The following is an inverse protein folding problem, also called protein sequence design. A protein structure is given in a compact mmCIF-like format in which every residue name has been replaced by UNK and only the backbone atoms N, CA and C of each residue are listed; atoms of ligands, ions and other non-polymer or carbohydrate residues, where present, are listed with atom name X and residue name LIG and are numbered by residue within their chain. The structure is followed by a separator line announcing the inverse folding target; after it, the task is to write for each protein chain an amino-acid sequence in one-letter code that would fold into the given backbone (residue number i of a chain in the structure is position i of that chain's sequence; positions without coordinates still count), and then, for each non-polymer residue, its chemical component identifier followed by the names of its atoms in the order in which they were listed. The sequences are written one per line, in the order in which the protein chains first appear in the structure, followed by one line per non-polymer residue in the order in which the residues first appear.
data_IF_982425819207
#
_entry.id   IF_982425819207
#
_cell.length_a   1.000
_cell.length_b   1.000
_cell.length_c   1.000
_cell.angle_alpha   90.00
_cell.angle_beta   90.00
_cell.angle_gamma   90.00
#
_symmetry.space_group_name_H-M   'P 1'
#
loop_
_entity.id
_entity.type
_entity.pdbx_description
1 polymer ?
#
# COMPACT_ATOMS: atom_id res chain seq x y z
N UNK A 1 9.95 3.11 21.42
CA UNK A 1 9.28 2.60 21.47
C UNK A 1 8.37 2.87 22.92
N UNK A 2 7.16 3.57 22.54
CA UNK A 2 5.98 3.34 24.06
C UNK A 2 5.94 4.46 24.65
N UNK A 3 6.36 5.79 23.95
CA UNK A 3 6.13 7.16 24.05
C UNK A 3 5.00 7.89 23.68
N UNK A 4 4.23 8.89 23.86
CA UNK A 4 3.40 9.16 23.19
C UNK A 4 1.78 8.60 22.96
N UNK A 5 0.72 9.26 22.47
CA UNK A 5 -0.44 8.56 22.22
C UNK A 5 -1.14 9.08 21.10
N UNK A 6 -0.85 8.44 19.88
CA UNK A 6 -0.83 8.61 18.42
C UNK A 6 -2.67 8.45 17.76
N UNK A 7 -3.41 8.15 19.22
CA UNK A 7 -5.01 7.71 18.81
C UNK A 7 -5.80 8.64 18.33
N UNK A 8 -5.63 10.05 18.76
CA UNK A 8 -6.53 11.40 18.19
C UNK A 8 -6.20 11.40 16.79
N UNK A 9 -5.23 11.28 16.62
CA UNK A 9 -4.27 11.52 14.88
C UNK A 9 -5.07 9.85 14.07
N UNK A 10 -4.59 8.88 14.84
CA UNK A 10 -4.58 7.47 13.66
C UNK A 10 -6.30 7.75 13.62
N UNK A 11 -7.28 8.09 14.31
CA UNK A 11 -8.77 7.96 14.27
C UNK A 11 -9.31 9.32 13.51
N UNK A 12 -8.37 10.11 12.63
CA UNK A 12 -8.46 11.08 11.82
C UNK A 12 -8.39 10.83 10.58
N UNK A 13 -6.95 10.14 10.68
CA UNK A 13 -6.53 9.44 9.83
C UNK A 13 -7.29 8.11 8.80
N UNK A 14 -7.44 7.37 9.66
CA UNK A 14 -8.67 6.18 9.51
C UNK A 14 -10.14 6.68 8.88
N UNK A 15 -10.37 7.98 8.60
CA UNK A 15 -11.73 9.04 8.12
C UNK A 15 -11.40 9.39 7.00
N UNK A 16 -10.13 9.61 6.62
CA UNK A 16 -9.48 10.45 5.40
C UNK A 16 -9.07 9.23 4.09
N UNK A 17 -8.92 8.25 4.42
CA UNK A 17 -8.02 6.86 3.72
C UNK A 17 -8.16 5.84 4.28
N UNK A 18 -8.14 4.85 3.54
CA UNK A 18 -8.42 3.43 3.57
C UNK A 18 -6.96 3.27 4.73
N UNK A 19 -6.99 3.16 5.92
CA UNK A 19 -5.76 2.60 6.65
C UNK A 19 -5.39 0.96 6.84
N UNK A 20 -4.58 0.65 7.23
CA UNK A 20 -4.06 -0.80 7.95
C UNK A 20 -3.32 -0.17 8.97
N UNK A 21 -3.70 -0.31 10.51
CA UNK A 21 -3.26 0.45 11.66
C UNK A 21 -2.61 -0.73 12.52
N UNK A 22 -1.80 -0.40 12.95
CA UNK A 22 -0.71 -1.50 13.46
C UNK A 22 -0.18 -0.92 14.92
N UNK A 23 0.65 -1.63 15.52
CA UNK A 23 1.65 -0.81 16.89
C UNK A 23 0.74 -0.83 18.08
N UNK A 24 0.88 -1.21 19.29
CA UNK A 24 0.55 -1.31 20.80
C UNK A 24 -0.82 -2.27 20.58
N UNK A 25 -1.54 -2.92 20.12
CA UNK A 25 -2.68 -3.77 19.58
C UNK A 25 -1.79 -5.02 20.49
N UNK A 26 -2.71 -5.22 21.87
CA UNK A 26 -2.62 -6.54 22.57
C UNK A 26 -3.63 -7.10 22.36
N UNK A 27 -5.02 -6.75 22.71
CA UNK A 27 -5.91 -7.37 22.79
C UNK A 27 -6.97 -7.38 22.18
N UNK A 28 -8.00 -7.96 22.27
CA UNK A 28 -9.43 -8.45 21.12
C UNK A 28 -10.18 -6.69 21.19
N UNK A 29 -10.38 -6.17 22.31
CA UNK A 29 -10.99 -4.52 23.02
C UNK A 29 -10.53 -3.70 21.49
N UNK A 30 -8.87 -3.50 21.95
CA UNK A 30 -8.06 -2.56 21.15
C UNK A 30 -8.02 -3.37 19.65
N UNK A 31 -8.09 -3.97 19.29
CA UNK A 31 -8.50 -4.49 17.78
C UNK A 31 -9.67 -3.97 17.24
N UNK A 32 -11.17 -4.58 17.73
CA UNK A 32 -11.94 -3.86 17.59
C UNK A 32 -12.70 -2.47 17.54
N UNK A 33 -11.59 -1.85 18.57
CA UNK A 33 -12.03 -0.49 19.06
C UNK A 33 -11.10 0.12 17.03
N UNK A 34 -10.04 -0.18 16.85
CA UNK A 34 -9.42 0.45 15.94
C UNK A 34 -10.51 0.19 14.14
N UNK A 35 -10.88 -1.28 14.25
CA UNK A 35 -11.97 -1.13 13.00
C UNK A 35 -13.39 -0.76 13.26
N UNK A 36 -13.74 -0.42 14.41
CA UNK A 36 -14.99 0.56 14.74
C UNK A 36 -14.69 1.99 14.44
N UNK A 37 -13.09 2.85 14.47
CA UNK A 37 -12.89 3.85 13.92
C UNK A 37 -12.54 3.94 12.58
N UNK A 38 -12.81 3.12 11.90
CA UNK A 38 -12.76 3.18 10.81
C UNK A 38 -11.10 1.83 10.07
N UNK A 39 -10.76 1.23 10.67
CA UNK A 39 -9.64 0.86 9.47
C UNK A 39 -9.96 0.12 9.12
N UNK A 40 -9.12 -0.15 8.01
CA UNK A 40 -9.44 -1.19 7.53
C UNK A 40 -9.01 -2.74 7.22
N UNK A 41 -7.54 -2.91 8.05
CA UNK A 41 -7.77 -3.82 8.68
C UNK A 41 -6.65 -3.37 10.08
N UNK A 42 -6.41 -4.67 10.70
CA UNK A 42 -5.70 -4.30 12.16
C UNK A 42 -4.40 -5.52 11.99
N UNK A 43 -3.39 -4.80 12.56
CA UNK A 43 -2.08 -5.58 12.18
C UNK A 43 -1.51 -5.88 13.94
N UNK A 44 -1.86 -6.90 14.19
CA UNK A 44 -1.31 -7.41 15.75
C UNK A 44 0.45 -8.26 15.14
N UNK A 45 1.34 -8.07 16.16
CA UNK A 45 2.35 -8.36 15.92
C UNK A 45 2.90 -9.29 17.31
N UNK A 46 3.68 -9.06 17.97
CA UNK A 46 3.47 -10.27 19.35
C UNK A 46 2.61 -10.90 20.10
N UNK A 47 1.42 -10.01 19.51
CA UNK A 47 -0.13 -10.41 20.07
C UNK A 47 -1.05 -11.27 19.60
N UNK A 48 -0.31 -11.50 18.28
CA UNK A 48 -0.89 -12.51 17.25
C UNK A 48 -0.76 -13.88 17.48
N UNK A 49 -1.44 -14.56 18.42
CA UNK A 49 -2.05 -16.01 19.23
C UNK A 49 -3.61 -16.41 18.84
N UNK A 50 -3.24 -17.71 18.65
CA UNK A 50 -4.83 -17.97 18.05
C UNK A 50 -5.98 -17.94 18.94
N UNK A 51 -5.81 -17.30 20.27
CA UNK A 51 -6.76 -17.73 21.45
C UNK A 51 -7.56 -15.91 20.78
N UNK A 52 -6.33 -15.12 20.56
CA UNK A 52 -7.43 -13.42 19.93
C UNK A 52 -7.41 -13.69 19.16
N UNK A 53 -7.08 -14.25 18.20
CA UNK A 53 -7.18 -14.01 16.56
C UNK A 53 -8.45 -14.32 16.19
N UNK A 54 -8.99 -15.69 17.54
CA UNK A 54 -10.74 -16.22 16.92
C UNK A 54 -11.58 -15.28 16.78
N UNK A 55 -10.74 -14.75 18.37
CA UNK A 55 -12.19 -13.52 18.42
C UNK A 55 -12.20 -12.30 17.69
N UNK A 56 -11.75 -12.28 16.30
CA UNK A 56 -11.47 -11.26 15.41
C UNK A 56 -12.00 -11.23 14.31
N UNK A 57 -12.66 -10.87 13.25
CA UNK A 57 -13.51 -11.47 11.65
C UNK A 57 -11.71 -11.51 11.15
N UNK A 58 -11.63 -12.63 10.45
CA UNK A 58 -10.05 -13.17 10.20
C UNK A 58 -9.66 -12.66 8.82
N UNK A 59 -10.59 -11.66 7.84
CA UNK A 59 -10.25 -11.11 6.59
C UNK A 59 -9.75 -9.71 7.26
N UNK A 60 -10.07 -8.90 8.39
CA UNK A 60 -10.05 -7.56 9.09
C UNK A 60 -8.67 -8.00 9.61
N UNK A 61 -7.84 -8.95 9.98
CA UNK A 61 -6.91 -8.91 10.32
C UNK A 61 -5.22 -9.34 9.74
N UNK A 62 -4.47 -8.65 9.95
CA UNK A 62 -2.50 -9.25 9.83
C UNK A 62 -2.01 -9.59 10.74
N UNK A 63 -1.81 -10.69 10.29
CA UNK A 63 -0.16 -11.04 11.33
C UNK A 63 0.80 -10.31 10.93
N UNK A 64 1.50 -9.27 11.90
CA UNK A 64 2.87 -9.25 11.52
C UNK A 64 4.14 -9.96 12.11
N UNK A 65 5.15 -10.12 11.12
CA UNK A 65 6.20 -11.60 11.58
C UNK A 65 7.52 -10.66 11.08
N UNK A 66 8.21 -10.34 12.65
CA UNK A 66 9.26 -9.46 11.74
C UNK A 66 10.00 -11.01 12.22
N UNK A 67 11.46 -10.77 11.12
CA UNK A 67 12.12 -11.46 10.88
C UNK A 67 13.91 -11.32 10.40
N UNK A 68 14.44 -12.18 10.91
CA UNK A 68 15.87 -11.97 10.94
C UNK A 68 16.32 -13.38 10.54
N UNK A 69 17.29 -13.35 9.58
CA UNK A 69 17.62 -14.81 8.88
C UNK A 69 16.72 -15.77 8.81
N UNK A 70 15.37 -15.22 8.04
CA UNK A 70 14.16 -16.38 8.20
C UNK A 70 13.89 -17.14 9.58
N UNK A 71 14.55 -16.59 10.67
CA UNK A 71 13.55 -16.50 11.91
C UNK A 71 12.97 -15.48 12.50
N UNK A 72 11.37 -15.77 13.28
CA UNK A 72 11.02 -14.79 13.42
C UNK A 72 11.40 -14.33 14.86
N UNK A 73 11.55 -13.08 14.94
CA UNK A 73 11.55 -12.09 16.24
C UNK A 73 10.78 -11.34 17.06
N UNK A 74 11.36 -10.88 18.10
CA UNK A 74 10.59 -10.46 19.28
C UNK A 74 11.25 -9.41 19.71
N UNK A 75 9.76 -8.55 21.02
CA UNK A 75 10.99 -7.78 21.93
C UNK A 75 11.90 -6.31 21.19
N UNK A 76 11.25 -5.95 19.92
CA UNK A 76 11.66 -4.85 18.98
C UNK A 76 13.22 -5.63 18.72
N UNK A 77 12.66 -6.56 18.01
CA UNK A 77 13.42 -7.22 16.51
C UNK A 77 15.28 -8.02 17.72
N UNK A 78 15.22 -7.86 19.08
CA UNK A 78 16.30 -8.38 20.08
C UNK A 78 15.97 -10.03 19.94
N UNK A 79 14.90 -10.51 20.46
CA UNK A 79 14.56 -12.27 21.10
C UNK A 79 14.31 -12.87 19.89
N UNK A 80 15.14 -13.49 19.31
CA UNK A 80 14.60 -14.98 18.63
C UNK A 80 13.56 -16.45 19.17
N UNK A 81 13.05 -16.38 18.37
CA UNK A 81 11.81 -17.35 18.94
C UNK A 81 11.82 -18.73 18.53
N UNK A 82 13.04 -19.03 18.14
CA UNK A 82 13.48 -20.43 17.87
C UNK A 82 12.15 -20.64 16.41
N UNK A 83 11.44 -19.84 16.11
CA UNK A 83 10.26 -20.42 15.51
C UNK A 83 10.47 -19.77 13.25
N UNK A 84 10.54 -20.66 13.01
CA UNK A 84 10.67 -20.18 11.82
C UNK A 84 9.59 -18.96 11.11
N UNK A 85 9.59 -17.91 10.25
CA UNK A 85 8.81 -17.74 9.37
C UNK A 85 7.44 -18.52 9.00
N UNK A 86 7.67 -19.98 8.39
CA UNK A 86 7.08 -20.80 7.72
C UNK A 86 5.65 -21.01 8.83
N UNK A 87 6.65 -21.70 9.67
CA UNK A 87 5.78 -22.54 10.77
C UNK A 87 5.12 -21.27 11.56
N UNK A 88 5.41 -20.02 11.85
CA UNK A 88 4.53 -19.51 12.34
C UNK A 88 3.17 -18.63 11.43
N UNK A 89 3.53 -18.64 10.15
CA UNK A 89 2.75 -18.54 8.78
C UNK A 89 1.84 -19.52 9.12
N UNK A 90 2.07 -20.74 9.00
CA UNK A 90 1.18 -22.25 9.03
C UNK A 90 0.44 -22.27 10.24
N UNK A 91 1.09 -21.81 11.07
CA UNK A 91 0.07 -21.85 12.46
C UNK A 91 -1.04 -20.83 12.20
N UNK A 92 -1.03 -19.52 12.00
CA UNK A 92 -1.86 -18.68 11.95
C UNK A 92 -2.76 -18.06 10.96
N UNK A 93 -2.45 -19.10 9.59
CA UNK A 93 -2.81 -18.84 8.82
C UNK A 93 -4.46 -19.60 8.25
N UNK A 94 -5.51 -19.82 9.22
CA UNK A 94 -6.54 -20.07 9.70
C UNK A 94 -7.48 -19.59 10.30
N UNK A 95 -6.36 -18.08 10.75
CA UNK A 95 -6.96 -17.23 11.57
C UNK A 95 -6.80 -15.58 11.24
N UNK A 96 -5.98 -15.04 9.98
CA UNK A 96 -5.46 -14.09 9.45
C UNK A 96 -6.11 -13.98 8.06
N UNK A 97 -6.71 -13.01 7.60
CA UNK A 97 -6.45 -12.23 5.99
C UNK A 97 -5.61 -12.11 5.42
N UNK A 98 -4.62 -12.01 6.40
CA UNK A 98 -3.08 -11.71 5.70
C UNK A 98 -1.60 -11.52 6.49
N UNK A 99 -0.64 -11.70 5.62
CA UNK A 99 0.44 -11.31 6.84
C UNK A 99 1.31 -10.06 6.44
N UNK A 100 2.19 -9.48 7.30
CA UNK A 100 2.95 -8.62 7.05
C UNK A 100 4.37 -8.95 7.01
N UNK A 101 5.49 -9.27 6.48
CA UNK A 101 6.75 -9.72 6.90
C UNK A 101 7.64 -8.81 6.35
N UNK A 102 8.75 -7.98 7.76
CA UNK A 102 9.68 -7.80 7.92
C UNK A 102 10.74 -7.99 7.90
N UNK A 103 11.84 -7.87 6.67
CA UNK A 103 12.73 -8.33 6.96
C UNK A 103 13.88 -7.38 7.49
N UNK A 104 14.04 -7.50 8.87
CA UNK A 104 14.50 -6.51 9.65
C UNK A 104 16.22 -6.19 9.38
N UNK A 105 17.19 -7.19 9.18
CA UNK A 105 18.25 -6.71 8.46
C UNK A 105 18.65 -6.24 7.40
N UNK A 106 17.60 -5.98 6.49
CA UNK A 106 17.06 -5.49 5.65
C UNK A 106 16.67 -4.02 5.83
N UNK A 107 16.06 -3.49 6.96
CA UNK A 107 14.78 -2.18 7.30
C UNK A 107 16.37 -1.36 7.50
N UNK A 108 15.80 0.08 6.72
CA UNK A 108 16.86 1.25 6.60
C UNK A 108 18.08 1.28 6.25
N UNK A 109 18.33 -0.44 5.35
CA UNK A 109 20.09 -0.24 4.81
C UNK A 109 19.93 -0.30 3.52
N UNK A 110 18.57 -0.09 2.73
CA UNK A 110 18.77 0.35 1.44
C UNK A 110 19.40 -0.27 0.89
N UNK A 111 19.48 -2.19 0.65
CA UNK A 111 20.47 -3.38 0.07
C UNK A 111 18.92 -4.29 -0.99
N UNK A 112 18.35 -3.61 -1.45
CA UNK A 112 17.18 -4.56 -2.19
C UNK A 112 16.17 -5.79 -1.47
N UNK A 113 15.30 -5.94 -1.59
CA UNK A 113 14.27 -6.71 -0.76
C UNK A 113 14.73 -8.70 -1.62
N UNK A 114 14.62 -9.07 -0.48
CA UNK A 114 14.95 -10.70 -0.62
C UNK A 114 13.85 -11.11 -1.40
N UNK A 115 14.15 -11.11 -3.01
CA UNK A 115 12.88 -11.83 -3.94
C UNK A 115 12.88 -13.16 -4.08
N UNK A 116 14.00 -14.31 -3.35
CA UNK A 116 13.68 -15.54 -3.21
C UNK A 116 13.22 -15.86 -2.00
N UNK A 117 13.35 -15.15 -0.79
CA UNK A 117 12.65 -15.63 0.37
C UNK A 117 11.44 -14.75 0.22
N UNK A 118 10.77 -13.63 -0.41
CA UNK A 118 9.42 -13.30 -1.36
C UNK A 118 8.45 -14.33 -1.95
N UNK A 119 9.04 -14.87 -2.61
CA UNK A 119 8.29 -16.40 -3.32
C UNK A 119 7.85 -17.02 -2.82
N UNK A 120 9.02 -17.68 -1.82
CA UNK A 120 8.78 -18.94 -1.19
C UNK A 120 7.37 -18.72 0.18
N UNK A 121 7.57 -17.14 0.94
CA UNK A 121 6.77 -16.72 1.79
C UNK A 121 5.28 -16.41 0.73
N UNK A 122 5.12 -16.39 -0.27
CA UNK A 122 3.53 -15.65 -1.17
C UNK A 122 3.17 -17.20 -0.94
N UNK A 123 3.97 -18.49 -1.26
CA UNK A 123 3.46 -19.86 -1.28
C UNK A 123 3.37 -20.33 0.04
N UNK A 124 3.62 -19.90 1.03
CA UNK A 124 3.65 -20.33 2.10
C UNK A 124 2.02 -19.61 2.50
N UNK A 125 1.95 -18.51 2.30
CA UNK A 125 0.60 -17.58 2.83
C UNK A 125 -0.78 -18.22 2.31
N UNK A 126 -0.63 -18.64 0.79
CA UNK A 126 -1.08 -19.47 0.30
C UNK A 126 -2.61 -18.03 -0.16
N UNK A 127 -3.95 -18.49 0.34
CA UNK A 127 -4.74 -17.48 -0.06
C UNK A 127 -5.02 -16.39 0.41
N UNK A 128 -4.15 -16.14 1.41
CA UNK A 128 -3.89 -15.19 2.62
C UNK A 128 -3.36 -14.10 1.55
N UNK A 129 -3.13 -12.47 1.87
CA UNK A 129 -2.06 -11.85 1.32
C UNK A 129 -1.43 -11.58 2.15
N UNK A 130 0.29 -11.21 1.17
CA UNK A 130 1.58 -11.37 1.90
C UNK A 130 1.40 -9.96 1.70
N UNK A 131 1.96 -8.89 2.45
CA UNK A 131 2.63 -8.00 2.38
C UNK A 131 4.04 -8.19 3.14
N UNK A 132 5.27 -7.50 2.65
CA UNK A 132 6.62 -7.65 2.82
C UNK A 132 7.12 -6.11 3.08
N UNK A 133 7.87 -6.03 3.93
CA UNK A 133 8.61 -5.10 4.23
C UNK A 133 10.39 -4.86 4.59
N UNK A 134 11.00 -4.06 4.26
CA UNK A 134 12.51 -4.09 4.64
C UNK A 134 13.17 -4.36 3.21
N UNK A 135 13.62 -3.09 2.96
CA UNK A 135 14.72 -3.37 1.69
C UNK A 135 14.08 -2.89 0.03
N UNK A 136 13.16 -2.38 -0.22
CA UNK A 136 12.28 -1.76 -1.16
C UNK A 136 13.00 -0.36 -1.04
N UNK A 137 13.79 -0.51 -2.49
CA UNK A 137 14.64 0.57 -2.89
C UNK A 137 13.81 1.60 -4.00
N UNK A 138 13.92 0.57 -4.95
CA UNK A 138 13.03 1.21 -6.61
C UNK A 138 11.82 0.77 -6.74
N UNK A 139 11.11 1.29 -7.98
CA UNK A 139 9.92 0.81 -8.81
C UNK A 139 10.68 -0.74 -9.23
N UNK A 140 11.24 -1.25 -9.66
CA UNK A 140 11.88 -2.52 -9.58
C UNK A 140 11.47 -3.53 -8.67
N UNK A 141 12.07 -2.89 -7.37
CA UNK A 141 11.89 -3.79 -6.42
C UNK A 141 10.22 -4.06 -6.45
N UNK A 142 9.20 -3.46 -5.94
CA UNK A 142 7.96 -3.19 -6.02
C UNK A 142 7.62 -4.18 -7.25
N UNK A 143 7.41 -3.89 -8.63
CA UNK A 143 6.83 -4.38 -9.60
C UNK A 143 7.29 -5.92 -9.43
N UNK A 144 8.62 -6.65 -9.25
CA UNK A 144 8.97 -7.76 -8.93
C UNK A 144 8.34 -8.49 -7.88
N UNK A 145 8.01 -7.68 -6.76
CA UNK A 145 7.02 -8.22 -5.69
C UNK A 145 5.64 -8.48 -5.97
N UNK A 146 5.05 -7.82 -6.63
CA UNK A 146 4.02 -7.37 -7.55
C UNK A 146 3.71 -8.94 -8.48
N UNK A 147 4.33 -9.18 -8.77
CA UNK A 147 4.57 -10.04 -10.03
C UNK A 147 4.81 -11.31 -9.21
N UNK A 148 5.43 -11.26 -8.24
CA UNK A 148 5.59 -12.61 -7.24
C UNK A 148 4.29 -13.24 -6.32
N UNK A 149 3.21 -12.00 -6.53
CA UNK A 149 2.36 -11.94 -5.52
C UNK A 149 1.78 -11.49 -4.20
N UNK A 150 2.59 -10.51 -3.83
CA UNK A 150 2.61 -9.74 -2.87
C UNK A 150 2.93 -8.83 -2.47
N UNK A 151 2.65 -7.98 -2.00
CA UNK A 151 2.07 -6.45 -1.12
C UNK A 151 3.46 -5.42 -1.00
N UNK A 152 4.30 -4.81 -1.61
CA UNK A 152 5.14 -4.01 -1.03
C UNK A 152 4.61 -2.81 0.25
N UNK A 153 5.50 -2.96 1.15
CA UNK A 153 5.50 -2.05 2.14
C UNK A 153 6.47 -0.70 1.81
N UNK A 154 6.57 0.06 1.54
CA UNK A 154 7.62 1.29 1.06
C UNK A 154 7.45 2.09 2.53
N UNK A 155 8.99 2.40 3.09
CA UNK A 155 8.95 3.35 4.01
C UNK A 155 10.12 4.26 3.65
N UNK A 156 11.36 4.02 4.53
CA UNK A 156 12.50 4.88 4.67
C UNK A 156 12.47 5.33 2.80
N UNK A 157 12.81 4.29 1.80
CA UNK A 157 12.51 5.05 0.17
C UNK A 157 11.92 5.98 -0.04
N UNK A 158 10.86 6.52 0.44
CA UNK A 158 9.71 7.25 0.08
C UNK A 158 10.05 8.81 0.50
N UNK A 159 10.02 8.35 2.38
CA UNK A 159 10.59 9.29 2.84
C UNK A 159 12.17 10.43 2.99
N UNK A 160 12.86 9.78 2.60
CA UNK A 160 14.27 10.28 2.02
C UNK A 160 14.49 10.62 0.66
N UNK A 161 13.25 10.68 -0.57
CA UNK A 161 13.17 11.14 -1.82
C UNK A 161 14.24 9.89 -2.96
N UNK A 162 14.49 8.86 -2.68
CA UNK A 162 15.02 7.68 -3.33
C UNK A 162 14.69 7.10 -4.05
N UNK A 163 13.09 6.81 -3.05
CA UNK A 163 12.20 6.48 -4.38
C UNK A 163 11.03 7.59 -4.56
N UNK A 164 10.32 8.22 -5.66
CA UNK A 164 9.22 9.18 -6.02
C UNK A 164 7.97 8.19 -5.63
N UNK A 165 7.07 8.85 -5.49
CA UNK A 165 5.93 8.17 -5.34
C UNK A 165 4.97 7.86 -6.42
N UNK A 166 5.43 8.51 -7.67
CA UNK A 166 4.55 8.21 -8.52
C UNK A 166 5.35 7.08 -8.78
N UNK A 167 6.49 6.71 -9.19
CA UNK A 167 7.42 5.80 -9.69
C UNK A 167 6.75 4.25 -8.57
N UNK A 168 6.32 4.43 -7.65
CA UNK A 168 6.44 3.34 -6.74
C UNK A 168 4.50 3.27 -7.01
N UNK A 169 3.81 4.01 -7.55
CA UNK A 169 2.58 3.50 -7.67
C UNK A 169 2.38 3.10 -9.27
N UNK A 170 3.04 3.15 -10.00
CA UNK A 170 3.31 3.17 -11.64
C UNK A 170 4.14 2.04 -11.04
N UNK A 171 5.18 1.39 -10.96
CA UNK A 171 5.47 0.21 -10.54
C UNK A 171 5.20 -1.25 -11.38
N UNK A 172 3.53 -1.62 -10.54
CA UNK A 172 3.04 -2.71 -11.43
C UNK A 172 2.48 -2.65 -11.95
N UNK A 173 1.96 -1.08 -12.59
CA UNK A 173 1.46 -0.86 -13.41
C UNK A 173 1.52 -2.19 -14.94
N UNK A 174 0.92 -1.69 -16.01
CA UNK A 174 1.21 -2.32 -17.22
C UNK A 174 0.00 -1.92 -18.16
N UNK A 175 0.57 -1.75 -19.27
CA UNK A 175 -0.64 -1.17 -20.45
C UNK A 175 -0.52 -2.32 -21.68
N UNK A 176 -1.47 -2.29 -21.84
CA UNK A 176 -2.27 -3.60 -22.83
C UNK A 176 -2.37 -2.95 -24.65
N UNK A 177 -1.81 -1.34 -24.42
CA UNK A 177 -1.50 -0.63 -25.39
C UNK A 177 -0.69 -0.56 -26.30
N UNK A 178 -0.21 -0.38 -27.61
CA UNK A 178 0.88 -0.39 -28.37
C UNK A 178 1.61 1.50 -28.02
N UNK A 179 0.94 2.38 -27.70
CA UNK A 179 1.14 3.25 -27.37
C UNK A 179 2.10 3.79 -25.82
N UNK A 180 2.03 2.50 -25.02
CA UNK A 180 2.21 2.49 -23.59
C UNK A 180 1.26 3.33 -22.21
N UNK A 181 0.49 3.74 -22.89
CA UNK A 181 -0.41 4.96 -22.19
C UNK A 181 -1.19 3.84 -21.17
N UNK A 182 -1.66 4.09 -19.77
CA UNK A 182 -2.92 3.87 -19.43
C UNK A 182 -3.59 4.61 -19.19
N UNK A 183 -4.82 3.73 -19.44
CA UNK A 183 -7.17 4.68 -19.54
C UNK A 183 -6.63 5.14 -17.65
N UNK A 184 -7.24 6.09 -17.85
CA UNK A 184 -7.68 7.35 -16.58
C UNK A 184 -8.62 7.42 -16.10
N UNK A 185 -9.15 6.60 -15.84
CA UNK A 185 -10.73 7.25 -15.31
C UNK A 185 -10.82 8.31 -14.25
N UNK A 186 -11.03 9.30 -14.43
CA UNK A 186 -11.27 10.26 -13.61
C UNK A 186 -12.93 10.63 -13.00
N UNK A 187 -12.64 10.55 -11.52
CA UNK A 187 -14.06 10.45 -10.64
C UNK A 187 -14.01 11.81 -9.50
N UNK A 188 -14.81 12.14 -9.65
CA UNK A 188 -15.02 13.47 -8.47
C UNK A 188 -15.12 12.67 -6.97
N UNK A 189 -15.23 13.32 -5.79
CA UNK A 189 -15.39 12.32 -4.64
C UNK A 189 -16.33 11.35 -4.44
N UNK A 190 -17.65 11.73 -4.95
CA UNK A 190 -18.73 11.16 -4.69
C UNK A 190 -18.65 10.20 -5.79
N UNK A 191 -17.56 9.60 -6.61
CA UNK A 191 -17.29 8.54 -7.89
C UNK A 191 -17.87 8.50 -8.72
N UNK A 192 -19.08 9.56 -9.33
CA UNK A 192 -19.07 10.22 -10.41
C UNK A 192 -18.31 10.67 -11.76
N UNK A 193 -18.46 9.63 -12.40
CA UNK A 193 -17.43 9.95 -13.83
C UNK A 193 -17.46 10.78 -13.70
N UNK A 194 -16.19 11.88 -14.41
CA UNK A 194 -16.05 12.97 -14.60
C UNK A 194 -15.58 12.98 -16.78
N UNK A 195 -14.70 11.74 -16.38
CA UNK A 195 -13.97 11.65 -17.78
C UNK A 195 -13.05 10.35 -18.00
N UNK A 196 -12.89 10.18 -19.36
CA UNK A 196 -11.87 9.25 -19.70
C UNK A 196 -10.81 9.69 -20.16
N UNK A 197 -9.43 9.92 -20.06
CA UNK A 197 -8.12 10.25 -19.93
C UNK A 197 -7.04 9.02 -20.26
N UNK A 198 -6.11 9.38 -20.40
CA UNK A 198 -4.54 8.75 -20.53
C UNK A 198 -3.49 9.57 -20.08
N UNK A 199 -2.87 8.18 -18.84
CA UNK A 199 -1.99 8.61 -18.47
C UNK A 199 -0.72 7.95 -18.62
N UNK A 200 0.62 8.50 -18.11
CA UNK A 200 2.53 7.97 -18.85
C UNK A 200 2.39 8.64 -17.10
N UNK A 201 3.76 7.81 -17.27
CA UNK A 201 4.55 7.87 -16.09
C UNK A 201 5.34 9.37 -15.67
N UNK A 202 5.09 10.24 -17.09
CA UNK A 202 5.43 12.03 -16.75
C UNK A 202 4.26 12.45 -16.01
N UNK A 203 2.82 12.32 -16.91
CA UNK A 203 1.70 12.83 -16.21
C UNK A 203 1.17 12.14 -14.72
N UNK A 204 1.79 11.46 -14.67
CA UNK A 204 1.84 10.82 -13.03
C UNK A 204 2.50 11.30 -11.89
N UNK A 205 3.61 11.33 -12.34
CA UNK A 205 4.59 12.34 -11.74
C UNK A 205 4.27 13.64 -11.25
N UNK A 206 3.56 14.80 -12.21
CA UNK A 206 3.33 15.68 -12.61
C UNK A 206 2.18 15.55 -11.54
N UNK A 207 1.24 15.05 -11.93
CA UNK A 207 -0.48 14.38 -10.69
C UNK A 207 -0.01 14.07 -9.31
N UNK A 208 1.07 13.70 -8.87
CA UNK A 208 1.68 13.67 -7.57
C UNK A 208 2.08 14.57 -7.02
N UNK A 209 3.36 15.27 -7.68
CA UNK A 209 4.10 16.24 -7.00
C UNK A 209 3.33 17.72 -6.94
N UNK A 210 2.24 17.70 -8.21
CA UNK A 210 1.51 19.06 -7.52
C UNK A 210 0.23 18.92 -7.43
N UNK A 211 -0.17 17.95 -7.10
CA UNK A 211 -1.42 17.54 -6.20
C UNK A 211 -2.49 18.31 -8.02
N UNK A 212 -2.60 17.78 -8.75
CA UNK A 212 -3.49 18.42 -9.48
C UNK A 212 -4.02 17.39 -10.67
N UNK A 213 -4.99 17.60 -11.48
CA UNK A 213 -5.26 16.80 -12.57
C UNK A 213 -4.44 17.31 -14.00
N UNK A 214 -3.05 15.77 -13.93
CA UNK A 214 -2.77 15.60 -14.82
C UNK A 214 -2.61 14.69 -15.26
N UNK A 215 -2.12 14.55 -17.29
CA UNK A 215 -3.02 13.45 -18.19
C UNK A 215 -2.03 13.58 -19.30
N UNK A 216 -1.94 12.42 -19.86
CA UNK A 216 -1.31 12.40 -21.26
C UNK A 216 -2.48 12.97 -22.51
N UNK A 217 -2.36 13.41 -23.22
CA UNK A 217 -2.95 14.17 -24.37
C UNK A 217 -2.12 13.80 -25.50
N UNK A 218 -2.97 12.51 -25.70
CA UNK A 218 -2.45 12.00 -27.53
C UNK A 218 -1.86 12.66 -28.97
N UNK A 219 -2.47 14.28 -28.44
CA UNK A 219 -1.94 15.02 -29.80
C UNK A 219 -0.83 16.28 -28.94
N UNK A 220 -1.10 16.48 -28.19
CA UNK A 220 -0.13 17.21 -27.18
C UNK A 220 0.74 17.43 -26.25
N UNK A 221 1.00 15.82 -26.17
CA UNK A 221 1.57 15.12 -24.95
C UNK A 221 1.33 15.38 -23.17
N UNK A 222 1.77 16.18 -22.14
CA UNK A 222 1.80 16.08 -21.03
C UNK A 222 0.46 17.23 -20.87
N UNK A 223 -0.47 16.86 -20.50
CA UNK A 223 -1.79 18.24 -20.15
C UNK A 223 -1.84 18.52 -18.59
N UNK A 224 -1.67 19.61 -18.52
CA UNK A 224 -2.76 19.64 -16.83
C UNK A 224 -4.06 20.54 -16.81
N UNK A 225 -5.10 20.13 -16.49
CA UNK A 225 -6.57 20.60 -16.43
C UNK A 225 -6.45 21.99 -15.65
N UNK A 226 -6.99 22.93 -16.24
CA UNK A 226 -7.87 23.99 -15.99
C UNK A 226 -6.38 24.72 -16.22
N UNK A 227 -5.22 24.70 -16.56
CA UNK A 227 -4.12 25.69 -17.12
C UNK A 227 -4.45 26.97 -18.10
N UNK A 228 -5.39 26.48 -19.42
CA UNK A 228 -6.22 27.30 -20.02
C UNK A 228 -7.48 28.09 -19.75
N UNK A 229 -8.37 27.09 -18.95
CA UNK A 229 -9.68 26.99 -19.11
C UNK A 229 -9.99 27.67 -17.67
N UNK A 230 -9.50 27.33 -16.76
CA UNK A 230 -9.13 27.88 -15.40
C UNK A 230 -9.93 27.16 -14.48
N UNK A 231 -10.44 25.81 -15.32
CA UNK A 231 -11.49 24.95 -14.74
C UNK A 231 -10.16 23.79 -14.17
N UNK A 232 -9.99 23.63 -12.70
CA UNK A 232 -8.69 23.14 -12.44
C UNK A 232 -9.65 21.88 -11.64
N UNK A 233 -8.45 21.09 -11.14
CA UNK A 233 -8.45 19.19 -10.31
C UNK A 233 -7.90 19.67 -9.44
N UNK A 234 -8.07 19.47 -8.11
CA UNK A 234 -6.94 18.81 -7.30
C UNK A 234 -7.09 17.28 -6.97
N UNK A 235 -5.46 16.64 -7.36
CA UNK A 235 -5.50 14.92 -6.85
C UNK A 235 -6.14 14.80 -5.41
N UNK A 236 -6.69 14.12 -5.23
CA UNK A 236 -6.97 13.49 -4.00
C UNK A 236 -6.67 11.96 -3.77
N UNK A 237 -7.19 11.02 -4.61
CA UNK A 237 -6.52 9.48 -4.70
C UNK A 237 -5.91 8.99 -6.09
N UNK A 238 -5.45 8.47 -6.11
CA UNK A 238 -5.52 7.18 -7.26
C UNK A 238 -5.54 5.82 -6.78
N UNK A 239 -5.85 5.44 -7.35
CA UNK A 239 -6.71 3.48 -7.48
C UNK A 239 -6.14 2.79 -8.29
N UNK A 240 -5.46 1.58 -8.32
CA UNK A 240 -5.32 1.10 -9.75
C UNK A 240 -6.51 -0.38 -9.88
N UNK A 241 -6.74 -0.90 -11.00
CA UNK A 241 -7.51 -2.10 -11.18
C UNK A 241 -7.02 -3.18 -10.48
N UNK A 242 -7.38 -4.55 -11.07
CA UNK A 242 -7.01 -5.85 -10.24
C UNK A 242 -5.78 -6.07 -10.88
N UNK A 243 -6.21 -5.98 -12.68
CA UNK A 243 -5.29 -6.64 -13.08
C UNK A 243 -4.14 -5.04 -13.99
N UNK A 244 -3.84 -4.46 -12.67
CA UNK A 244 -3.12 -2.95 -12.94
C UNK A 244 -2.89 -2.35 -14.81
N UNK A 245 -3.88 -2.34 -15.34
CA UNK A 245 -3.99 -1.96 -16.89
C UNK A 245 -4.42 -0.52 -16.80
N UNK A 246 -5.35 -0.15 -15.68
CA UNK A 246 -5.76 0.90 -15.60
C UNK A 246 -5.92 2.11 -14.57
N UNK A 247 -5.62 3.11 -14.17
CA UNK A 247 -5.86 4.29 -12.86
C UNK A 247 -7.04 4.56 -13.46
N UNK A 248 -7.61 4.53 -11.57
CA UNK A 248 -8.83 5.48 -11.45
C UNK A 248 -7.64 7.35 -10.51
N UNK A 249 -8.47 7.81 -10.95
CA UNK A 249 -8.23 9.11 -10.00
C UNK A 249 -9.16 9.94 -9.53
N UNK A 250 -9.41 9.99 -8.48
CA UNK A 250 -10.12 10.85 -7.61
C UNK A 250 -9.97 12.35 -7.32
N UNK A 251 -10.43 13.32 -8.10
CA UNK A 251 -10.61 14.91 -7.83
C UNK A 251 -11.30 15.79 -7.44
N UNK A 252 -10.99 16.96 -6.86
CA UNK A 252 -12.04 17.56 -6.69
C UNK A 252 -11.94 18.96 -7.88
N UNK A 253 -13.02 18.71 -8.21
CA UNK A 253 -12.87 19.37 -9.38
C UNK A 253 -13.58 21.06 -8.80
N UNK A 254 -12.90 22.01 -9.33
CA UNK A 254 -13.07 23.65 -9.40
C UNK A 254 -13.29 24.17 -10.67
N UNK A 255 -14.56 24.85 -11.16
CA UNK A 255 -14.97 25.81 -12.44
C UNK A 255 -15.74 24.99 -12.89
N UNK A 256 -16.48 25.29 -14.41
CA UNK A 256 -17.18 24.80 -15.06
C UNK A 256 -16.50 23.28 -15.93
N UNK A 257 -17.04 21.60 -15.36
CA UNK A 257 -16.89 21.01 -16.13
C UNK A 257 -15.54 20.18 -16.28
N UNK A 258 -15.26 19.02 -16.88
CA UNK A 258 -14.68 18.21 -17.55
C UNK A 258 -15.03 18.67 -18.93
N UNK A 259 -14.32 17.75 -19.82
CA UNK A 259 -14.28 18.46 -21.85
C UNK A 259 -15.52 18.13 -21.77
N UNK A 260 -16.99 17.48 -21.20
CA UNK A 260 -18.09 17.70 -21.50
C UNK A 260 -19.08 17.61 -20.09
#
# INVERSE_FOLDING_TARGET
LGQGDNRALIEDLVKMAPCRVGGGIRDVETAIRWLDAGASKVILGTAAKPEILRELPRERVIAALDAVEGEVVTHGWTTKTGASIDDRMAELSPYVGGFLVTFVEREGRMQGTDMTATRRLVDAAGKSRLTVAGGFTTAEDIALADKAGADAQVGMALYSGRLALADAIAAPLKSDRADGLWPTVVCDEHGRALGLVYSDIESLRVAVERRVGAYHSRSRGLWVKGETSGATQELLKIDLDCDRDALRFTVAQAGAGFCH
#
